data_IF_777616538164
#
_entry.id   IF_777616538164
#
_cell.length_a   1.000
_cell.length_b   1.000
_cell.length_c   1.000
_cell.angle_alpha   90.00
_cell.angle_beta   90.00
_cell.angle_gamma   90.00
#
_symmetry.space_group_name_H-M   'P 1'
#
loop_
_entity.id
_entity.type
_entity.pdbx_description
1 polymer ?
#
# COMPACT_ATOMS: atom_id res chain seq x y z
N UNK A 1 6.64 -11.37 -8.36
CA UNK A 1 5.74 -11.23 -8.65
C UNK A 1 4.55 -10.12 -8.46
N UNK A 2 4.87 -9.50 -6.58
CA UNK A 2 4.13 -8.66 -6.29
C UNK A 2 4.58 -7.61 -7.38
N UNK A 3 5.90 -6.93 -7.78
CA UNK A 3 6.01 -5.86 -8.65
C UNK A 3 5.03 -6.02 -10.18
N UNK A 4 4.94 -7.34 -10.65
CA UNK A 4 4.07 -7.32 -11.77
C UNK A 4 3.06 -7.36 -11.41
N UNK A 5 2.23 -7.36 -10.49
CA UNK A 5 1.03 -6.99 -10.21
C UNK A 5 0.97 -5.30 -9.94
N UNK A 6 2.15 -4.53 -9.34
CA UNK A 6 1.91 -3.37 -9.27
C UNK A 6 2.42 -2.73 -10.64
N UNK A 7 3.00 -3.31 -11.92
CA UNK A 7 3.46 -2.39 -12.65
C UNK A 7 1.72 -2.71 -13.70
N UNK A 8 1.22 -3.45 -13.71
CA UNK A 8 -0.13 -3.91 -14.23
C UNK A 8 -1.22 -3.06 -13.17
N UNK A 9 -0.88 -2.64 -12.30
CA UNK A 9 -2.20 -2.02 -11.59
C UNK A 9 -1.33 -0.33 -12.01
N UNK A 10 -0.47 0.26 -12.17
CA UNK A 10 0.06 1.06 -12.42
C UNK A 10 -0.33 1.60 -14.17
N UNK A 11 -0.28 0.70 -14.84
CA UNK A 11 -0.95 0.46 -16.26
C UNK A 11 -2.54 1.00 -16.64
N UNK A 12 -3.14 -0.12 -15.74
CA UNK A 12 -4.54 0.06 -16.06
C UNK A 12 -4.97 1.41 -14.97
N UNK A 13 -4.26 2.11 -13.73
CA UNK A 13 -4.69 3.40 -13.49
C UNK A 13 -4.56 4.58 -14.89
N UNK A 14 -3.34 3.98 -15.36
CA UNK A 14 -2.63 4.83 -16.20
C UNK A 14 -3.63 5.12 -17.33
N UNK A 15 -3.88 3.90 -17.88
CA UNK A 15 -5.25 3.68 -19.43
C UNK A 15 -6.49 4.21 -19.00
N UNK A 16 -7.18 4.39 -17.38
CA UNK A 16 -8.23 5.00 -17.26
C UNK A 16 -8.18 6.05 -16.93
N UNK A 17 -7.13 6.86 -16.27
CA UNK A 17 -7.00 8.46 -16.50
C UNK A 17 -6.79 9.36 -17.90
N UNK A 18 -5.83 8.41 -18.54
CA UNK A 18 -6.09 8.77 -20.13
C UNK A 18 -7.15 8.87 -20.79
N UNK A 19 -8.25 7.90 -20.54
CA UNK A 19 -9.67 7.68 -21.32
C UNK A 19 -10.48 9.06 -20.65
N UNK A 20 -10.24 8.94 -19.24
CA UNK A 20 -10.94 9.99 -18.60
C UNK A 20 -10.93 11.50 -19.19
N UNK A 21 -9.51 11.78 -19.25
CA UNK A 21 -9.02 13.03 -19.94
C UNK A 21 -9.66 13.11 -21.34
N UNK A 22 -9.18 12.16 -22.41
CA UNK A 22 -9.76 12.65 -23.87
C UNK A 22 -11.30 12.66 -23.71
N UNK A 23 -12.10 11.81 -22.65
CA UNK A 23 -13.50 12.17 -22.69
C UNK A 23 -14.14 13.74 -22.42
N UNK A 24 -13.30 13.79 -21.86
CA UNK A 24 -13.16 15.53 -21.36
C UNK A 24 -12.34 16.60 -21.79
N UNK A 25 -11.81 16.35 -23.13
CA UNK A 25 -11.38 16.80 -23.68
C UNK A 25 -10.25 18.01 -23.26
N UNK A 26 -9.15 16.86 -21.84
CA UNK A 26 -8.09 17.08 -21.37
C UNK A 26 -7.09 17.00 -21.68
N UNK A 27 -5.74 17.31 -21.56
CA UNK A 27 -4.45 16.92 -21.40
C UNK A 27 -3.92 16.41 -20.46
N UNK A 28 -3.63 15.14 -20.34
CA UNK A 28 -3.19 14.31 -19.22
C UNK A 28 -1.64 13.75 -18.90
N UNK A 29 -0.66 14.46 -18.12
CA UNK A 29 0.21 14.27 -17.72
C UNK A 29 0.32 13.16 -17.26
N UNK A 30 0.87 11.81 -17.35
CA UNK A 30 0.93 10.58 -16.46
C UNK A 30 2.34 9.85 -16.35
N UNK A 31 2.36 9.04 -15.20
CA UNK A 31 3.59 8.32 -14.98
C UNK A 31 4.23 8.20 -15.76
N UNK A 32 3.58 7.37 -17.45
CA UNK A 32 4.57 6.73 -18.66
C UNK A 32 4.77 8.01 -19.31
N UNK A 33 6.06 8.89 -19.13
CA UNK A 33 6.20 9.86 -19.73
C UNK A 33 6.55 9.30 -21.90
N UNK A 34 6.34 9.84 -22.07
CA UNK A 34 6.92 9.52 -23.64
C UNK A 34 8.03 8.05 -24.02
N UNK A 35 8.66 8.58 -23.04
CA UNK A 35 10.36 7.69 -23.52
C UNK A 35 10.16 6.54 -22.44
N UNK A 36 9.15 6.14 -21.35
CA UNK A 36 8.97 5.26 -21.05
C UNK A 36 7.50 4.37 -21.42
N UNK A 37 7.00 5.01 -22.56
CA UNK A 37 5.63 4.58 -22.74
C UNK A 37 5.96 3.03 -22.83
N UNK A 38 6.81 2.30 -23.85
CA UNK A 38 6.96 1.10 -24.05
C UNK A 38 7.51 0.22 -22.77
N UNK A 39 7.33 0.68 -20.90
CA UNK A 39 7.31 0.16 -20.13
C UNK A 39 5.83 -0.63 -19.67
N UNK A 40 5.10 -0.15 -20.16
CA UNK A 40 3.93 0.00 -19.88
C UNK A 40 3.26 -1.56 -19.78
N UNK A 41 2.97 -2.76 -18.89
CA UNK A 41 2.32 -3.74 -18.37
C UNK A 41 1.72 -4.19 -20.14
N UNK A 42 1.04 -3.23 -21.18
CA UNK A 42 0.04 -3.34 -22.21
C UNK A 42 1.42 -3.62 -23.35
N UNK A 43 2.57 -2.92 -23.25
CA UNK A 43 3.59 -3.21 -23.82
C UNK A 43 4.02 -4.57 -24.46
N UNK A 44 4.45 -4.51 -23.00
CA UNK A 44 5.49 -5.49 -22.79
C UNK A 44 4.76 -6.92 -22.48
N UNK A 45 3.95 -7.26 -21.95
CA UNK A 45 2.89 -8.63 -22.13
C UNK A 45 2.92 -9.08 -23.22
N UNK A 46 2.75 -9.07 -24.63
CA UNK A 46 2.64 -9.68 -26.13
C UNK A 46 4.27 -9.62 -26.19
N UNK A 47 5.64 -9.56 -25.65
CA UNK A 47 6.76 -9.90 -26.40
C UNK A 47 7.08 -11.03 -26.51
N UNK A 48 7.75 -11.28 -27.45
CA UNK A 48 9.21 -12.96 -27.02
C UNK A 48 9.38 -12.92 -25.77
N UNK A 49 9.78 -14.41 -24.52
CA UNK A 49 9.65 -14.63 -23.30
C UNK A 49 11.33 -13.52 -23.73
N UNK A 50 12.16 -13.59 -24.52
CA UNK A 50 13.52 -13.27 -24.19
C UNK A 50 13.61 -11.90 -24.17
N UNK A 51 12.76 -10.98 -25.04
CA UNK A 51 12.76 -9.69 -24.95
C UNK A 51 11.91 -8.93 -24.29
N UNK A 52 10.89 -9.72 -23.35
CA UNK A 52 9.87 -9.40 -22.51
C UNK A 52 11.45 -9.26 -21.14
N UNK A 53 11.42 -10.15 -21.18
CA UNK A 53 12.78 -10.71 -20.13
C UNK A 53 13.62 -9.21 -19.72
N UNK A 54 14.66 -9.04 -20.63
CA UNK A 54 15.44 -8.02 -21.11
C UNK A 54 14.85 -6.46 -20.89
N UNK A 55 13.50 -6.64 -21.27
CA UNK A 55 13.21 -5.27 -21.01
C UNK A 55 12.17 -4.79 -19.45
N UNK A 56 11.74 -5.89 -19.39
CA UNK A 56 11.52 -6.16 -17.60
C UNK A 56 12.13 -5.92 -16.76
N UNK A 57 13.44 -7.10 -17.08
CA UNK A 57 14.60 -6.42 -15.75
C UNK A 57 15.82 -5.62 -16.08
N UNK A 58 15.61 -5.23 -17.21
CA UNK A 58 16.60 -3.51 -17.43
C UNK A 58 16.32 -2.40 -17.16
N UNK A 59 15.03 -2.38 -17.48
CA UNK A 59 14.27 -1.09 -17.65
C UNK A 59 13.27 -0.83 -16.94
N UNK A 60 11.97 -2.05 -16.61
CA UNK A 60 11.02 -2.11 -16.34
C UNK A 60 11.07 -2.06 -15.00
N UNK A 61 11.63 -2.99 -14.17
CA UNK A 61 12.42 -3.28 -12.53
C UNK A 61 13.09 -2.18 -12.33
N UNK A 62 14.23 -1.11 -12.92
CA UNK A 62 14.43 -0.23 -12.68
C UNK A 62 13.71 1.28 -12.72
N UNK A 63 12.64 1.73 -13.90
CA UNK A 63 11.75 2.40 -13.77
C UNK A 63 10.94 2.27 -12.55
N UNK A 64 10.50 0.81 -12.06
CA UNK A 64 9.29 1.15 -10.74
C UNK A 64 10.33 1.30 -9.57
N UNK A 65 11.29 1.25 -9.31
CA UNK A 65 12.43 1.18 -8.14
C UNK A 65 12.52 2.88 -8.17
N UNK A 66 12.58 3.60 -9.08
CA UNK A 66 12.87 4.81 -9.19
C UNK A 66 11.16 5.73 -9.48
N UNK A 67 10.37 5.33 -8.86
CA UNK A 67 9.23 6.16 -9.72
C UNK A 67 8.85 7.02 -8.93
N UNK A 68 9.02 7.35 -7.86
CA UNK A 68 9.10 8.36 -7.01
C UNK A 68 10.58 9.15 -6.51
N UNK A 69 10.93 9.92 -7.51
CA UNK A 69 12.49 10.61 -7.28
C UNK A 69 12.21 11.45 -5.87
N UNK A 70 11.44 11.20 -5.00
CA UNK A 70 11.58 11.83 -3.59
C UNK A 70 12.34 10.98 -2.27
N UNK A 71 13.00 11.15 -2.74
CA UNK A 71 14.41 10.24 -1.84
C UNK A 71 13.69 9.98 -0.48
N UNK A 72 13.02 10.80 -0.32
CA UNK A 72 11.74 10.72 1.53
C UNK A 72 10.84 10.10 1.36
N UNK A 73 10.16 9.35 0.19
CA UNK A 73 8.74 9.12 0.64
C UNK A 73 9.44 7.37 1.11
N UNK A 74 7.62 7.03 1.43
CA UNK A 74 7.89 5.57 1.98
C UNK A 74 8.44 4.74 0.66
N UNK A 75 7.57 4.76 -0.62
CA UNK A 75 7.80 3.96 -1.47
C UNK A 75 9.24 4.16 -2.03
N UNK A 76 10.36 5.03 -1.90
CA UNK A 76 11.61 5.10 -2.54
C UNK A 76 12.33 4.09 -1.39
N UNK A 77 12.04 4.69 -0.05
CA UNK A 77 12.68 4.00 1.22
C UNK A 77 12.47 2.69 0.87
N UNK A 78 11.60 2.11 0.85
CA UNK A 78 11.16 0.40 1.04
C UNK A 78 11.38 -0.27 -1.10
N UNK A 79 11.48 0.39 -1.83
CA UNK A 79 11.87 -0.22 -3.04
C UNK A 79 13.26 -0.49 -3.79
N UNK A 80 14.16 0.33 -2.40
CA UNK A 80 15.18 0.54 -3.13
C UNK A 80 16.37 -0.36 -2.96
N UNK A 81 15.67 -1.57 -2.01
CA UNK A 81 16.80 -2.43 -1.96
C UNK A 81 15.99 -4.13 -2.66
N UNK A 82 14.55 -2.90 -4.05
CA UNK A 82 13.96 -4.67 -4.26
C UNK A 82 15.07 -5.05 -5.14
N UNK A 83 14.63 -6.28 -5.02
CA UNK A 83 15.97 -7.47 -5.93
C UNK A 83 14.58 -8.25 -7.35
N UNK A 84 14.83 -8.54 -8.29
CA UNK A 84 14.13 -9.21 -9.50
C UNK A 84 14.95 -10.72 -9.32
N UNK A 85 14.04 -11.45 -8.99
CA UNK A 85 13.97 -13.17 -8.70
C UNK A 85 13.86 -13.69 -9.54
N UNK A 86 13.41 -13.87 -10.70
CA UNK A 86 12.68 -14.41 -11.64
C UNK A 86 14.11 -14.81 -12.49
N UNK A 87 14.18 -16.31 -12.35
CA UNK A 87 15.22 -17.05 -13.06
C UNK A 87 15.71 -17.09 -14.30
N UNK A 88 14.27 -16.79 -15.55
CA UNK A 88 14.29 -17.49 -16.50
C UNK A 88 13.05 -16.87 -17.15
N UNK A 89 13.34 -16.34 -18.51
CA UNK A 89 12.23 -15.56 -19.89
C UNK A 89 10.98 -16.40 -19.19
N UNK A 90 11.31 -17.55 -19.75
CA UNK A 90 9.97 -18.68 -19.90
C UNK A 90 9.43 -18.59 -18.41
N UNK A 91 9.75 -18.46 -17.46
CA UNK A 91 9.21 -18.44 -15.93
C UNK A 91 8.36 -16.95 -15.74
N UNK A 92 9.30 -15.64 -16.61
CA UNK A 92 8.34 -14.37 -16.38
C UNK A 92 7.13 -14.82 -17.52
N UNK A 93 7.72 -15.41 -18.76
CA UNK A 93 6.03 -15.26 -19.29
C UNK A 93 4.82 -16.15 -19.03
N UNK A 94 5.33 -17.04 -18.56
CA UNK A 94 4.15 -17.68 -17.40
C UNK A 94 3.04 -17.00 -16.33
N UNK A 95 4.45 -15.89 -16.10
CA UNK A 95 3.60 -15.51 -14.61
C UNK A 95 2.79 -14.44 -15.46
N UNK A 96 3.62 -13.22 -16.44
CA UNK A 96 2.84 -12.49 -17.09
C UNK A 96 1.44 -12.78 -17.87
N UNK A 97 1.49 -14.14 -18.61
CA UNK A 97 0.10 -14.55 -18.85
C UNK A 97 -0.84 -15.01 -18.14
N UNK A 98 -0.27 -15.72 -16.69
CA UNK A 98 -1.29 -16.04 -15.40
C UNK A 98 -2.11 -14.40 -15.22
N UNK A 99 -1.07 -13.77 -15.06
CA UNK A 99 -1.48 -12.07 -13.84
C UNK A 99 -2.55 -11.87 -15.22
N UNK A 100 -2.05 -11.55 -16.61
CA UNK A 100 -2.73 -11.14 -17.61
C UNK A 100 -4.26 -11.49 -17.81
N UNK A 101 -4.04 -13.11 -17.29
CA UNK A 101 -5.54 -14.01 -17.64
C UNK A 101 -6.44 -13.62 -16.32
N UNK A 102 -6.15 -12.74 -15.67
CA UNK A 102 -7.15 -12.10 -14.34
C UNK A 102 -7.87 -11.27 -14.87
N UNK A 103 -8.99 -11.61 -14.42
CA UNK A 103 -10.19 -10.24 -14.94
C UNK A 103 -10.55 -9.50 -13.70
N UNK A 104 -9.88 -8.18 -13.90
CA UNK A 104 -10.12 -6.93 -13.26
C UNK A 104 -11.24 -6.01 -13.68
N UNK A 105 -11.76 -6.31 -14.22
CA UNK A 105 -12.89 -5.01 -15.63
C UNK A 105 -14.02 -4.96 -14.34
N UNK A 106 -13.95 -5.52 -13.20
CA UNK A 106 -15.24 -5.15 -12.20
C UNK A 106 -14.26 -4.00 -11.05
N UNK A 107 -14.79 -3.04 -11.36
CA UNK A 107 -13.81 -1.92 -10.39
C UNK A 107 -14.08 -2.46 -8.50
N UNK A 108 -14.95 -2.81 -8.66
CA UNK A 108 -15.19 -3.33 -7.08
C UNK A 108 -14.40 -4.28 -6.50
N UNK A 109 -13.77 -5.66 -7.56
CA UNK A 109 -12.94 -6.40 -7.38
C UNK A 109 -11.72 -6.35 -7.49
N UNK A 110 -11.26 -5.07 -8.69
CA UNK A 110 -10.29 -4.74 -8.81
C UNK A 110 -9.47 -4.63 -7.71
N UNK A 111 -9.60 -3.54 -6.70
CA UNK A 111 -9.00 -3.47 -5.04
C UNK A 111 -8.69 -4.96 -4.20
N UNK A 112 -9.96 -5.77 -4.14
CA UNK A 112 -10.18 -6.78 -3.68
C UNK A 112 -9.02 -7.49 -4.12
N UNK A 113 -8.93 -7.98 -5.26
CA UNK A 113 -8.30 -8.90 -6.05
C UNK A 113 -6.93 -8.49 -5.89
N UNK A 114 -6.33 -7.41 -6.19
CA UNK A 114 -4.85 -6.85 -6.25
C UNK A 114 -4.53 -7.22 -4.49
N UNK A 115 -5.28 -6.41 -3.97
CA UNK A 115 -5.25 -7.35 -1.70
C UNK A 115 -5.18 -7.99 -1.43
N UNK A 116 -5.70 -9.20 -2.58
CA UNK A 116 -6.01 -10.38 -1.89
C UNK A 116 -4.72 -11.18 -2.43
N UNK A 117 -4.29 -10.82 -3.59
CA UNK A 117 -3.32 -11.09 -4.46
C UNK A 117 -1.64 -10.75 -3.84
N UNK A 118 -1.25 -9.63 -3.52
CA UNK A 118 -0.68 -8.90 -2.78
C UNK A 118 -0.34 -9.88 -1.06
N UNK A 119 -1.63 -9.80 -0.46
CA UNK A 119 -1.47 -10.73 1.01
C UNK A 119 -1.28 -12.11 0.84
N UNK A 120 -1.50 -12.79 -0.47
CA UNK A 120 -1.35 -14.34 -0.85
C UNK A 120 0.00 -14.43 -0.70
N UNK A 121 0.51 -13.51 -1.23
CA UNK A 121 2.03 -13.42 -1.95
C UNK A 121 3.26 -13.40 -0.73
N UNK A 122 2.43 -12.45 0.28
CA UNK A 122 3.32 -12.12 1.66
C UNK A 122 3.06 -13.30 2.21
N UNK A 123 2.37 -14.05 2.35
CA UNK A 123 1.90 -14.93 3.52
C UNK A 123 2.61 -16.12 2.99
N UNK A 124 2.87 -16.44 1.81
CA UNK A 124 3.51 -17.60 0.92
C UNK A 124 4.65 -18.31 1.88
N UNK A 125 5.22 -17.15 2.76
CA UNK A 125 6.72 -17.66 3.75
C UNK A 125 6.83 -17.56 4.86
N UNK A 126 5.34 -16.97 5.46
CA UNK A 126 5.36 -16.94 6.62
C UNK A 126 3.96 -17.32 8.15
N UNK A 127 3.94 -17.40 8.57
CA UNK A 127 3.43 -18.21 9.53
C UNK A 127 1.73 -17.20 9.63
N UNK A 128 0.90 -17.74 9.05
CA UNK A 128 -0.74 -16.95 9.03
C UNK A 128 -1.03 -15.93 9.66
N UNK A 129 -0.57 -14.95 9.01
CA UNK A 129 -1.34 -13.92 9.30
C UNK A 129 -2.54 -13.78 8.83
N UNK A 130 -3.40 -13.48 10.21
CA UNK A 130 -4.34 -12.93 9.68
C UNK A 130 -5.10 -11.48 8.81
N UNK A 131 -5.78 -11.70 7.35
CA UNK A 131 -5.99 -10.31 6.99
C UNK A 131 -7.31 -10.31 7.62
N UNK A 132 -7.51 -8.86 8.23
CA UNK A 132 -8.71 -8.49 8.17
C UNK A 132 -9.78 -8.79 6.97
N UNK A 133 -11.37 -9.15 6.96
CA UNK A 133 -11.74 -9.47 5.21
C UNK A 133 -11.92 -7.92 5.23
N UNK A 134 -12.37 -7.33 3.65
CA UNK A 134 -12.78 -6.22 3.21
C UNK A 134 -13.69 -5.60 3.70
N UNK A 135 -14.75 -6.27 3.93
CA UNK A 135 -16.41 -5.86 4.24
C UNK A 135 -16.27 -5.29 5.63
N UNK A 136 -15.62 -6.28 6.33
CA UNK A 136 -15.26 -5.92 7.77
C UNK A 136 -14.73 -4.68 7.99
N UNK A 137 -13.54 -4.33 7.33
CA UNK A 137 -12.46 -2.96 7.47
C UNK A 137 -13.60 -1.68 6.57
N UNK A 138 -14.10 -2.31 6.05
CA UNK A 138 -15.66 -1.08 5.11
C UNK A 138 -16.22 -0.65 6.20
N UNK A 139 -16.96 -2.01 7.17
CA UNK A 139 -17.94 -1.60 7.75
C UNK A 139 -17.22 -0.87 9.05
N UNK A 140 -16.29 -1.14 9.34
CA UNK A 140 -15.59 -0.23 10.54
C UNK A 140 -15.24 1.36 10.44
N UNK A 141 -14.42 1.18 8.68
CA UNK A 141 -14.61 2.77 8.05
C UNK A 141 -15.57 3.46 8.04
N UNK A 142 -16.59 2.89 8.05
CA UNK A 142 -18.05 3.75 7.89
C UNK A 142 -18.89 4.08 9.25
N UNK A 143 -18.50 2.67 10.14
CA UNK A 143 -18.54 3.59 11.58
C UNK A 143 -18.02 4.45 11.79
N UNK A 144 -16.76 4.53 11.89
CA UNK A 144 -15.58 5.47 11.96
C UNK A 144 -16.14 7.18 11.56
N UNK A 145 -16.33 6.73 10.10
CA UNK A 145 -16.68 8.07 9.15
C UNK A 145 -14.90 9.43 9.63
N UNK A 146 -14.29 9.11 8.93
CA UNK A 146 -12.95 9.79 8.74
C UNK A 146 -13.39 11.20 8.06
N UNK A 147 -12.75 12.02 8.37
CA UNK A 147 -12.98 13.68 7.88
C UNK A 147 -11.97 14.03 7.35
N UNK A 148 -11.80 14.94 6.27
CA UNK A 148 -10.70 15.33 5.35
C UNK A 148 -9.40 15.91 6.41
N UNK A 149 -9.61 16.35 7.97
CA UNK A 149 -8.83 16.87 8.73
C UNK A 149 -7.99 16.02 9.91
N UNK A 150 -8.68 14.49 9.68
CA UNK A 150 -8.13 13.70 10.48
C UNK A 150 -6.07 13.09 10.02
N UNK A 151 -6.03 12.60 11.14
CA UNK A 151 -4.56 12.14 11.34
C UNK A 151 -4.76 10.41 11.36
N UNK A 152 -4.40 9.66 10.32
CA UNK A 152 -5.42 8.24 10.70
C UNK A 152 -3.58 7.32 10.63
N UNK A 153 -4.03 6.85 12.06
CA UNK A 153 -2.84 5.63 11.46
C UNK A 153 -3.63 3.94 11.87
N UNK A 154 -2.72 2.99 11.08
CA UNK A 154 -2.65 1.42 11.46
C UNK A 154 -1.30 1.13 11.81
N UNK A 155 -1.76 1.08 13.62
CA UNK A 155 -0.55 0.71 13.83
C UNK A 155 0.60 -0.81 14.10
N UNK A 156 -0.37 -1.45 12.82
CA UNK A 156 0.24 -3.10 12.43
C UNK A 156 -0.31 -3.43 11.10
N UNK A 157 -0.29 -2.30 10.45
CA UNK A 157 -0.46 -2.37 8.94
C UNK A 157 -0.48 -2.80 7.77
N UNK A 158 0.27 -4.20 8.13
CA UNK A 158 0.28 -5.27 7.02
C UNK A 158 0.66 -4.70 5.25
N UNK A 159 -0.80 -5.00 4.45
CA UNK A 159 -0.72 -4.52 3.38
C UNK A 159 -1.44 -3.04 3.30
N UNK A 160 -1.57 -2.44 4.02
CA UNK A 160 -2.71 -0.81 4.37
C UNK A 160 -3.93 -0.88 3.85
N UNK A 161 -4.64 -1.98 4.43
CA UNK A 161 -6.03 -2.51 4.17
C UNK A 161 -6.71 -1.28 4.62
N UNK A 162 -6.65 -1.11 5.64
CA UNK A 162 -7.17 -0.06 6.96
C UNK A 162 -7.76 1.21 6.69
N UNK A 163 -5.64 1.38 5.62
CA UNK A 163 -5.47 2.91 5.54
C UNK A 163 -6.24 3.31 3.86
N UNK A 164 -6.30 2.38 3.13
CA UNK A 164 -6.74 2.02 1.74
C UNK A 164 -8.33 2.31 1.55
N UNK A 165 -8.86 1.63 2.74
CA UNK A 165 -10.47 1.28 2.85
C UNK A 165 -10.87 3.63 3.47
N UNK A 166 -10.10 3.46 4.17
CA UNK A 166 -10.59 4.82 4.95
C UNK A 166 -9.93 6.11 3.41
N UNK A 167 -8.91 6.20 2.87
CA UNK A 167 -8.75 7.08 1.62
C UNK A 167 -10.55 6.85 0.71
N UNK A 168 -10.65 5.51 0.14
CA UNK A 168 -11.93 5.38 -0.55
C UNK A 168 -12.70 5.77 0.38
N UNK A 169 -12.94 5.54 1.40
CA UNK A 169 -14.23 6.04 1.66
C UNK A 169 -14.05 8.08 1.92
N UNK A 170 -12.90 8.56 2.02
CA UNK A 170 -12.79 10.02 1.69
C UNK A 170 -13.02 10.37 0.57
N UNK A 171 -12.88 9.73 -0.47
CA UNK A 171 -12.99 10.07 -2.02
C UNK A 171 -14.32 9.83 -2.34
N UNK A 172 -14.85 8.67 -1.91
CA UNK A 172 -16.37 8.97 -2.11
C UNK A 172 -17.52 9.90 -1.20
N UNK A 173 -16.92 10.40 0.14
CA UNK A 173 -17.69 10.90 0.81
C UNK A 173 -17.34 12.67 0.58
N UNK A 174 -16.29 12.99 0.38
CA UNK A 174 -16.14 14.08 0.90
C UNK A 174 -15.37 15.14 -0.80
N UNK A 175 -16.33 14.96 -1.30
CA UNK A 175 -16.41 15.81 -2.62
C UNK A 175 -15.34 16.96 -2.62
N UNK A 176 -15.15 17.98 -1.35
CA UNK A 176 -14.34 18.99 -1.29
C UNK A 176 -13.37 19.05 -1.07
N UNK A 177 -12.63 17.64 -0.86
CA UNK A 177 -11.34 17.42 -0.59
C UNK A 177 -10.01 17.78 -1.81
N UNK A 178 -10.67 17.51 -2.57
CA UNK A 178 -9.48 17.46 -4.11
C UNK A 178 -9.72 18.52 -4.89
N UNK A 179 -10.40 19.83 -4.17
CA UNK A 179 -10.87 21.29 -4.56
C UNK A 179 -9.86 22.38 -3.53
N UNK A 180 -10.00 21.51 -2.42
CA UNK A 180 -8.73 22.46 -1.69
C UNK A 180 -7.73 22.03 -1.71
N UNK A 181 -6.62 22.93 -1.99
CA UNK A 181 -5.00 22.28 -2.02
C UNK A 181 -4.81 22.27 -1.00
N UNK A 182 -5.23 23.04 0.09
CA UNK A 182 -4.00 22.27 1.66
C UNK A 182 -5.03 21.06 2.00
N UNK A 183 -6.83 20.66 2.00
CA UNK A 183 -6.59 19.48 2.22
C UNK A 183 -6.34 18.50 1.41
N UNK A 184 -6.30 18.65 -0.22
CA UNK A 184 -5.21 17.81 -0.73
C UNK A 184 -4.24 17.13 -0.25
N UNK A 185 -3.01 18.31 -0.10
CA UNK A 185 -1.51 18.46 0.25
C UNK A 185 -1.64 17.32 1.57
N UNK A 186 -2.80 17.62 2.89
CA UNK A 186 -3.05 17.03 3.81
C UNK A 186 -2.84 15.59 3.31
N UNK A 187 -4.48 14.96 2.44
CA UNK A 187 -4.30 14.07 2.37
C UNK A 187 -3.58 13.14 1.64
N UNK A 188 -2.48 13.70 1.23
CA UNK A 188 -1.12 12.79 -0.19
C UNK A 188 -0.28 13.06 0.75
N UNK A 189 0.40 13.61 2.03
CA UNK A 189 1.35 13.61 2.80
C UNK A 189 1.60 13.77 4.19
N UNK A 190 0.30 14.18 4.78
CA UNK A 190 -0.16 13.98 5.93
C UNK A 190 -1.22 13.21 7.13
N UNK A 191 -1.88 12.77 6.25
CA UNK A 191 -3.12 12.16 6.60
C UNK A 191 -2.90 10.60 7.16
N UNK A 192 -1.97 9.58 6.42
CA UNK A 192 -2.21 8.05 6.06
C UNK A 192 -0.73 7.87 6.98
N UNK A 193 -0.69 6.86 8.47
CA UNK A 193 0.24 6.71 8.93
C UNK A 193 0.28 4.91 8.98
N UNK A 194 1.07 4.42 8.85
CA UNK A 194 1.12 2.67 8.84
C UNK A 194 2.34 1.79 9.57
N UNK A 195 2.61 1.57 10.66
CA UNK A 195 3.49 0.83 10.85
C UNK A 195 2.97 -0.30 10.53
N UNK A 196 4.66 -1.00 10.55
CA UNK A 196 4.76 -2.55 10.46
C UNK A 196 6.20 -2.57 11.12
N UNK A 197 6.68 -4.27 11.35
CA UNK A 197 8.34 -4.44 11.38
C UNK A 197 8.47 -5.60 10.73
N UNK A 198 7.64 -5.59 9.26
CA UNK A 198 7.94 -6.94 8.24
C UNK A 198 8.39 -5.62 6.78
N UNK A 199 9.23 -5.68 6.52
CA UNK A 199 9.99 -4.54 5.25
C UNK A 199 9.31 -5.51 4.24
N UNK A 200 8.67 -6.36 4.16
CA UNK A 200 7.84 -6.71 2.90
C UNK A 200 6.34 -6.49 3.05
N UNK A 201 5.94 -6.06 3.78
CA UNK A 201 4.83 -5.31 3.89
C UNK A 201 4.82 -4.20 4.18
N UNK A 202 6.03 -3.34 4.45
CA UNK A 202 5.93 -2.16 4.51
C UNK A 202 5.86 -1.77 3.10
N UNK A 203 7.16 -2.43 1.87
CA UNK A 203 6.86 -2.13 0.60
C UNK A 203 5.31 -2.17 0.15
N UNK A 204 4.64 -3.46 0.62
CA UNK A 204 3.61 -3.87 -0.29
C UNK A 204 2.82 -2.73 0.31
N UNK A 205 2.48 -2.22 1.55
CA UNK A 205 1.69 -1.29 2.10
C UNK A 205 1.38 0.13 1.06
N UNK A 206 3.39 0.51 0.86
CA UNK A 206 3.86 1.18 0.17
C UNK A 206 2.99 1.46 -1.69
N UNK A 207 3.36 0.21 -1.77
CA UNK A 207 2.89 0.00 -3.02
C UNK A 207 1.13 -0.01 -3.45
N UNK A 208 0.62 0.13 -2.34
CA UNK A 208 -1.37 -0.35 -2.68
C UNK A 208 -1.41 1.15 -2.06
N UNK A 209 -1.05 1.39 -1.36
CA UNK A 209 -1.71 3.65 -1.08
C UNK A 209 -1.58 4.00 -2.33
N UNK A 210 0.25 4.20 -2.97
CA UNK A 210 0.08 4.58 -4.17
C UNK A 210 -1.02 4.29 -5.58
N UNK A 211 -1.32 3.25 -5.30
CA UNK A 211 -2.24 2.40 -6.44
C UNK A 211 -3.65 2.99 -6.26
N UNK A 212 -4.01 3.23 -4.89
CA UNK A 212 -5.19 3.98 -4.24
C UNK A 212 -4.68 5.31 -4.14
N UNK A 213 -3.83 6.25 -4.65
CA UNK A 213 -4.07 7.34 -5.09
C UNK A 213 -3.30 8.70 -4.19
N UNK A 214 -2.52 7.85 -2.82
CA UNK A 214 -2.08 8.58 -1.76
C UNK A 214 -0.60 8.70 -2.20
N UNK A 215 -0.17 9.59 -2.58
CA UNK A 215 1.43 9.75 -3.27
C UNK A 215 2.37 9.42 -2.35
N UNK A 216 2.40 10.03 -1.40
CA UNK A 216 3.29 10.08 0.18
C UNK A 216 3.00 9.66 1.31
N UNK A 217 2.46 8.59 1.60
CA UNK A 217 1.50 7.81 2.90
C UNK A 217 3.27 7.49 3.69
N UNK A 218 2.36 7.98 5.00
CA UNK A 218 3.64 8.11 6.03
C UNK A 218 4.21 6.44 6.74
N UNK A 219 4.74 5.62 6.15
CA UNK A 219 4.96 4.39 6.28
C UNK A 219 6.52 3.90 7.14
N UNK A 220 6.29 3.80 8.13
CA UNK A 220 7.23 3.44 8.90
C UNK A 220 7.74 1.74 9.17
N UNK A 221 8.98 1.30 9.27
CA UNK A 221 9.93 0.48 10.00
C UNK A 221 9.21 0.70 11.56
N UNK A 222 8.66 0.27 12.58
CA UNK A 222 8.16 0.58 13.58
C UNK A 222 7.67 -0.25 14.75
N UNK A 223 8.04 -0.84 15.84
CA UNK A 223 7.32 -1.16 16.39
C UNK A 223 6.63 -0.43 17.53
N UNK A 224 5.15 -0.51 17.52
CA UNK A 224 4.25 0.24 17.63
C UNK A 224 3.99 0.17 19.28
N UNK A 225 5.00 -0.89 19.92
CA UNK A 225 4.69 -1.41 21.62
C UNK A 225 5.73 -0.76 21.96
N UNK A 226 6.59 -0.51 21.14
CA UNK A 226 8.09 -0.15 22.09
C UNK A 226 8.05 1.08 22.68
N UNK A 227 9.16 0.77 23.87
CA UNK A 227 9.20 2.28 24.39
C UNK A 227 10.36 3.46 23.93
N UNK A 228 10.46 3.10 22.36
CA UNK A 228 11.23 3.96 21.62
C UNK A 228 10.15 4.61 20.46
N UNK A 229 9.27 4.24 21.03
CA UNK A 229 7.59 5.05 20.11
C UNK A 229 7.68 5.99 20.87
N UNK A 230 7.88 7.27 20.50
CA UNK A 230 7.20 8.54 20.76
C UNK A 230 6.47 9.06 20.71
N UNK A 231 5.73 8.61 19.59
CA UNK A 231 4.42 9.37 19.41
C UNK A 231 3.01 9.33 20.48
N UNK A 232 2.74 10.36 20.82
CA UNK A 232 2.07 10.67 21.73
C UNK A 232 0.76 11.74 21.07
N UNK A 233 -0.64 11.36 21.28
CA UNK A 233 -1.58 12.33 20.95
C UNK A 233 -1.26 12.49 19.53
N UNK A 234 -0.93 11.78 18.65
CA UNK A 234 -0.26 12.45 17.34
C UNK A 234 -1.48 12.48 16.75
N UNK A 235 -2.30 11.31 16.93
CA UNK A 235 -3.10 10.64 15.82
C UNK A 235 -4.63 10.85 16.27
N UNK A 236 -5.19 11.31 15.40
CA UNK A 236 -6.91 11.66 15.62
C UNK A 236 -7.81 10.10 15.26
N UNK A 237 -7.78 9.40 14.66
CA UNK A 237 -8.21 7.97 14.22
C UNK A 237 -6.99 6.63 14.31
N UNK A 238 -7.54 6.10 14.85
CA UNK A 238 -6.45 4.42 15.11
C UNK A 238 -7.59 3.62 13.71
N UNK A 239 -7.14 2.92 13.22
CA UNK A 239 -7.72 1.73 12.68
C UNK A 239 -6.83 0.68 12.62
N UNK A 240 -6.97 -0.32 13.76
CA UNK A 240 -5.88 -1.31 13.49
C UNK A 240 -6.79 -2.93 13.96
N UNK A 241 -5.90 -4.19 13.21
CA UNK A 241 -6.67 -5.25 13.54
C UNK A 241 -5.00 -5.94 14.30
N UNK A 242 -4.67 -5.98 15.51
CA UNK A 242 -3.52 -6.34 15.76
C UNK A 242 -3.08 -7.56 15.87
N UNK A 243 -2.11 -8.05 15.64
CA UNK A 243 -1.60 -9.37 15.83
C UNK A 243 -2.26 -10.18 17.04
N UNK A 244 -2.84 -11.58 16.76
CA UNK A 244 -3.12 -12.11 17.82
C UNK A 244 -2.45 -13.11 18.41
N UNK A 245 -1.32 -13.35 17.68
CA UNK A 245 -0.12 -14.20 17.56
C UNK A 245 1.58 -13.72 18.20
N UNK A 246 2.15 -13.96 19.01
CA UNK A 246 3.31 -13.25 19.61
C UNK A 246 3.63 -13.23 21.06
N UNK A 247 5.15 -13.67 21.36
CA UNK A 247 5.48 -13.06 22.85
C UNK A 247 6.01 -11.54 22.90
N UNK A 248 5.64 -10.48 23.91
CA UNK A 248 6.07 -9.43 24.32
C UNK A 248 7.31 -9.19 25.27
N UNK A 249 8.14 -8.82 24.14
CA UNK A 249 9.70 -8.74 25.48
C UNK A 249 9.47 -7.70 26.16
N UNK A 250 9.14 -7.84 27.60
CA UNK A 250 8.29 -7.09 28.09
C UNK A 250 9.33 -5.96 28.58
N UNK A 251 11.32 -5.70 28.07
CA UNK A 251 12.07 -5.06 28.63
C UNK A 251 12.13 -4.02 27.34
N UNK A 252 11.32 -4.20 26.44
CA UNK A 252 11.01 -3.61 25.34
C UNK A 252 10.00 -2.80 25.26
N UNK A 253 8.97 -2.82 25.53
CA UNK A 253 7.67 -2.81 25.55
C UNK A 253 7.82 -1.05 26.50
N UNK A 254 6.68 -0.56 26.23
CA UNK A 254 6.65 1.14 26.37
C UNK A 254 6.49 1.05 28.45
N UNK A 255 6.59 1.14 29.26
CA UNK A 255 6.30 1.67 30.24
C UNK A 255 5.42 2.14 30.85
N UNK A 256 4.86 3.21 30.30
CA UNK A 256 3.22 3.63 30.19
C UNK A 256 2.28 2.93 29.44
N UNK A 257 2.64 2.04 28.42
CA UNK A 257 1.73 0.84 28.10
C UNK A 257 1.50 -0.63 29.12
N UNK A 258 2.25 -0.75 30.31
CA UNK A 258 2.50 -1.36 30.92
C UNK A 258 1.74 -0.87 32.29
N UNK A 259 1.41 0.41 32.48
CA UNK A 259 0.94 1.09 33.31
C UNK A 259 -1.00 0.80 33.32
N UNK A 260 -1.32 0.59 31.59
CA UNK A 260 -2.93 0.49 31.67
C UNK A 260 -3.24 -1.14 31.65
N UNK A 261 -2.23 -1.70 31.18
CA UNK A 261 -2.46 -3.48 30.80
C UNK A 261 -1.44 -3.97 31.34
N UNK A 262 -1.41 -5.67 31.86
CA UNK A 262 -0.73 -6.25 32.46
C UNK A 262 -1.18 -7.86 31.64
N UNK A 263 -0.32 -7.52 30.23
CA UNK A 263 -0.65 -8.79 29.30
C UNK A 263 0.52 -9.44 29.01
N UNK A 264 0.83 -10.29 28.10
CA UNK A 264 2.22 -10.87 28.06
C UNK A 264 1.77 -11.06 26.58
N UNK A 265 0.86 -10.83 25.67
CA UNK A 265 0.88 -11.10 24.82
C UNK A 265 0.57 -9.16 23.69
N UNK A 266 0.42 -9.91 22.72
CA UNK A 266 0.77 -9.09 21.25
C UNK A 266 -0.26 -8.35 21.37
N UNK A 267 -1.40 -8.92 21.92
CA UNK A 267 -2.86 -7.82 21.60
C UNK A 267 -2.83 -6.61 22.47
N UNK A 268 -1.30 -6.23 23.17
CA UNK A 268 -0.94 -4.67 23.57
C UNK A 268 -1.41 -4.02 22.65
N UNK A 269 -1.12 -3.95 21.42
CA UNK A 269 -1.53 -2.87 20.73
C UNK A 269 -2.62 -2.53 20.15
N UNK A 270 -3.61 -2.73 21.31
CA UNK A 270 -4.68 -2.36 21.02
C UNK A 270 -4.63 -1.16 22.06
N UNK A 271 -4.09 -1.32 22.76
CA UNK A 271 -3.93 -0.72 24.19
C UNK A 271 -3.25 0.41 23.52
N UNK A 272 -2.51 0.02 22.88
CA UNK A 272 -1.91 1.52 22.41
C UNK A 272 -2.55 2.35 21.85
N UNK A 273 -3.80 2.45 21.35
CA UNK A 273 -4.52 2.98 20.54
C UNK A 273 -5.41 3.52 21.61
N UNK A 274 -5.38 3.09 22.84
CA UNK A 274 -7.03 3.92 23.59
C UNK A 274 -6.54 4.70 24.95
N UNK A 275 -5.15 5.06 24.87
CA UNK A 275 -4.20 5.94 25.38
C UNK A 275 -5.21 7.42 25.58
N UNK A 276 -5.50 7.62 26.21
CA UNK A 276 -6.22 9.13 25.84
C UNK A 276 -4.87 10.42 25.59
#
# INVERSE_FOLDING_TARGET
>A
FTYLLFIKGLDDIETTKENEAAFLGLTYEGMFKEENKNLRWSQFKNMEATEMYNIVLNKVFPFIKNLHEDEGSAYSKYMGDAIFKIPTPQMLSKIVDGIDGIDLENRDTKGDLYEHLLSKVATAGTNGQFRTPRHIIGMMVKLMKPTPSDVIVDPAMGSAGFLVAAQEYLRENESDLFLNAGLKDHFNNHMFHGFDMDRTMLRIGAMNMLLHGVDNPNIEYKDSLSEKNIDNEKYTLVLANPPFKGSLDYEAVSAELLKVTKTKKTELXXXXSTNP
#
